data_IF_852776420673
#
_entry.id   IF_852776420673
#
_cell.length_a   1.000
_cell.length_b   1.000
_cell.length_c   1.000
_cell.angle_alpha   90.00
_cell.angle_beta   90.00
_cell.angle_gamma   90.00
#
_symmetry.space_group_name_H-M   'P 1'
#
loop_
_entity.id
_entity.type
_entity.pdbx_description
1 polymer ?
#
# COMPACT_ATOMS: atom_id res chain seq x y z
N UNK A 1 -5.93 -40.39 -4.65
CA UNK A 1 -6.28 -38.83 -3.77
C UNK A 1 -5.26 -37.78 -3.86
N UNK A 2 -4.95 -37.55 -4.78
CA UNK A 2 -3.94 -36.76 -4.81
C UNK A 2 -4.68 -35.10 -5.96
N UNK A 3 -5.73 -35.58 -6.31
CA UNK A 3 -6.22 -34.15 -7.12
C UNK A 3 -7.38 -32.97 -5.83
N UNK A 4 -7.32 -33.26 -4.94
CA UNK A 4 -7.89 -32.00 -3.77
C UNK A 4 -6.79 -31.35 -2.96
N UNK A 5 -5.61 -31.65 -3.18
CA UNK A 5 -4.46 -31.10 -2.35
C UNK A 5 -3.90 -29.91 -3.48
N UNK A 6 -3.65 -30.30 -4.99
CA UNK A 6 -3.16 -29.52 -5.82
C UNK A 6 -4.38 -28.07 -6.18
N UNK A 7 -5.36 -28.29 -6.00
CA UNK A 7 -6.57 -27.00 -6.12
C UNK A 7 -6.68 -26.38 -4.82
N UNK A 8 -6.70 -26.49 -3.62
CA UNK A 8 -6.52 -26.50 -2.80
C UNK A 8 -4.87 -25.01 -2.25
N UNK A 9 -4.03 -25.61 -2.69
CA UNK A 9 -2.82 -24.86 -2.89
C UNK A 9 -3.00 -23.87 -3.95
N UNK A 10 -3.53 -24.19 -5.28
CA UNK A 10 -3.51 -22.94 -6.27
C UNK A 10 -4.05 -21.93 -5.45
N UNK A 11 -5.39 -22.37 -5.00
CA UNK A 11 -6.56 -21.28 -4.46
C UNK A 11 -5.66 -20.32 -3.41
N UNK A 12 -4.84 -20.89 -2.16
CA UNK A 12 -4.55 -20.37 -0.78
C UNK A 12 -3.32 -19.37 -1.86
N UNK A 13 -3.03 -20.21 -3.02
CA UNK A 13 -1.38 -19.14 -3.78
C UNK A 13 -1.95 -17.73 -4.50
N UNK A 14 -3.26 -18.58 -5.07
CA UNK A 14 -3.96 -17.30 -5.79
C UNK A 14 -4.46 -16.24 -4.83
N UNK A 15 -4.90 -16.67 -3.85
CA UNK A 15 -5.64 -15.30 -2.94
C UNK A 15 -4.83 -14.80 -1.59
N UNK A 16 -3.69 -15.57 -1.34
CA UNK A 16 -2.35 -14.49 -1.23
C UNK A 16 -1.88 -13.66 -1.59
N UNK A 17 -1.79 -13.83 -3.09
CA UNK A 17 -1.25 -13.16 -4.16
C UNK A 17 -2.08 -11.73 -4.52
N UNK A 18 -3.45 -11.93 -4.55
CA UNK A 18 -4.36 -10.95 -4.71
C UNK A 18 -5.06 -10.47 -3.54
N UNK A 19 -4.60 -10.70 -2.25
CA UNK A 19 -4.88 -9.90 -1.09
C UNK A 19 -3.71 -9.04 -0.91
N UNK A 20 -2.55 -9.82 -0.79
CA UNK A 20 -0.92 -8.78 -1.09
C UNK A 20 -0.91 -7.68 -2.04
N UNK A 21 -1.42 -8.07 -3.45
CA UNK A 21 -1.27 -6.54 -4.34
C UNK A 21 -2.10 -5.42 -4.10
N UNK A 22 -3.63 -6.25 -3.24
CA UNK A 22 -4.45 -5.30 -2.90
C UNK A 22 -4.42 -4.69 -1.75
N UNK A 23 -3.26 -5.06 -0.88
CA UNK A 23 -3.07 -4.61 0.20
C UNK A 23 -2.27 -3.21 0.23
N UNK A 24 -1.35 -3.80 -0.73
CA UNK A 24 -0.24 -3.08 -1.05
C UNK A 24 -0.48 -1.31 -2.00
N UNK A 25 -1.57 -1.56 -2.36
CA UNK A 25 -2.02 -0.64 -3.11
C UNK A 25 -3.49 0.27 -2.45
N UNK A 26 -4.14 -0.56 -1.47
CA UNK A 26 -5.06 -0.21 -0.54
C UNK A 26 -5.07 0.22 0.76
N UNK A 27 -5.05 1.64 1.31
CA UNK A 27 -5.54 1.75 2.65
C UNK A 27 -5.80 3.39 2.15
N UNK A 28 -6.61 3.59 3.49
CA UNK A 28 -7.62 5.01 3.53
C UNK A 28 -6.76 6.51 3.69
N UNK A 29 -4.92 6.19 3.64
CA UNK A 29 -3.72 7.46 3.76
C UNK A 29 -3.36 7.00 2.05
N UNK A 30 -3.74 6.55 1.42
CA UNK A 30 -3.16 6.67 0.24
C UNK A 30 -3.49 7.63 -0.70
N UNK A 31 -3.11 8.43 -1.60
CA UNK A 31 -3.22 9.59 -2.55
C UNK A 31 -3.42 8.56 -3.75
N UNK A 32 -4.40 8.68 -4.54
CA UNK A 32 -4.67 8.37 -5.97
C UNK A 32 -5.31 9.45 -6.90
N UNK A 33 -4.40 9.36 -7.69
CA UNK A 33 -4.33 10.87 -8.96
C UNK A 33 -5.63 10.63 -10.20
N UNK A 34 -6.19 12.00 -10.66
CA UNK A 34 -6.65 11.43 -11.62
C UNK A 34 -5.52 11.59 -13.10
N UNK A 35 -5.68 11.55 -14.43
CA UNK A 35 -4.28 10.84 -14.93
C UNK A 35 -3.75 12.46 -15.46
N UNK A 36 -4.18 13.71 -15.06
CA UNK A 36 -3.26 15.08 -15.67
C UNK A 36 -2.74 15.26 -14.45
N UNK A 37 -2.90 14.53 -13.08
CA UNK A 37 -2.25 14.70 -11.74
C UNK A 37 -1.42 13.25 -11.34
N UNK A 38 -1.40 12.62 -12.65
CA UNK A 38 -0.99 11.41 -12.23
C UNK A 38 1.00 11.60 -12.98
N UNK A 39 1.98 11.19 -11.74
CA UNK A 39 3.16 10.76 -12.54
C UNK A 39 3.64 9.51 -11.99
N UNK A 40 4.95 9.22 -12.53
CA UNK A 40 5.56 7.56 -11.96
C UNK A 40 5.62 7.80 -10.69
N UNK A 41 6.51 9.06 -10.07
CA UNK A 41 6.65 9.27 -8.64
C UNK A 41 5.67 9.49 -8.00
N UNK A 42 4.21 9.89 -8.16
CA UNK A 42 3.52 10.02 -7.41
C UNK A 42 2.47 8.77 -7.51
N UNK A 43 2.45 7.99 -8.67
CA UNK A 43 2.29 6.47 -8.58
C UNK A 43 2.79 5.29 -7.71
N UNK A 44 4.39 5.94 -7.61
CA UNK A 44 5.45 5.06 -7.01
C UNK A 44 5.04 4.84 -5.31
N UNK A 45 4.96 6.53 -4.86
CA UNK A 45 4.60 6.96 -3.58
C UNK A 45 3.43 6.66 -2.94
N UNK A 46 2.06 6.22 -3.98
CA UNK A 46 0.93 5.78 -3.42
C UNK A 46 1.39 4.15 -3.25
N UNK A 47 2.19 3.86 -2.81
CA UNK A 47 2.26 2.74 -1.73
C UNK A 47 2.23 2.59 -0.62
N UNK A 48 2.04 1.27 0.17
CA UNK A 48 2.46 0.79 1.40
C UNK A 48 3.33 -0.44 1.93
N UNK A 49 4.13 0.01 2.75
CA UNK A 49 4.57 -1.42 3.04
C UNK A 49 4.26 -1.78 4.52
N UNK A 50 3.93 -3.35 4.08
CA UNK A 50 3.61 -3.93 5.22
C UNK A 50 4.19 -5.49 5.66
N UNK A 51 4.26 -5.64 6.43
CA UNK A 51 4.52 -6.98 7.19
C UNK A 51 3.59 -8.25 7.12
N UNK A 52 4.16 -9.34 6.79
CA UNK A 52 3.51 -10.81 6.58
C UNK A 52 4.23 -11.78 7.32
N UNK A 53 5.85 -10.78 8.04
CA UNK A 53 6.20 -12.22 9.02
C UNK A 53 6.95 -13.30 8.20
N UNK A 54 6.94 -14.30 8.79
CA UNK A 54 7.88 -15.14 8.43
C UNK A 54 7.75 -15.94 6.78
N UNK A 55 6.40 -15.87 6.91
CA UNK A 55 5.78 -16.05 5.37
C UNK A 55 5.84 -15.33 4.02
N UNK A 56 6.57 -13.69 4.83
CA UNK A 56 6.49 -12.76 3.78
C UNK A 56 7.81 -12.89 3.33
N UNK A 57 8.80 -12.64 4.33
CA UNK A 57 10.32 -12.57 3.67
C UNK A 57 10.47 -13.89 3.54
N UNK A 58 10.06 -15.45 3.50
CA UNK A 58 10.71 -16.81 2.87
C UNK A 58 9.92 -17.23 1.65
N UNK A 59 8.56 -16.81 1.76
CA UNK A 59 8.21 -17.25 -0.03
C UNK A 59 8.07 -15.81 -0.68
N UNK A 60 8.10 -15.05 0.07
CA UNK A 60 7.76 -13.54 -1.14
C UNK A 60 9.13 -12.32 -0.91
N UNK A 61 10.05 -13.32 -0.64
CA UNK A 61 11.11 -12.48 -0.50
C UNK A 61 11.76 -11.18 -0.14
N UNK A 62 10.55 -11.19 0.82
CA UNK A 62 10.05 -9.81 1.69
C UNK A 62 9.44 -8.64 0.65
N UNK A 63 8.85 -8.48 -0.26
CA UNK A 63 8.51 -7.86 -1.58
C UNK A 63 7.35 -7.15 -0.70
N UNK A 64 6.45 -7.90 0.38
CA UNK A 64 5.50 -7.50 0.93
C UNK A 64 6.19 -5.81 2.21
N UNK A 65 7.32 -6.46 2.68
CA UNK A 65 7.89 -5.50 3.35
C UNK A 65 8.99 -4.44 2.90
N UNK A 66 9.20 -4.58 1.80
CA UNK A 66 9.78 -3.77 0.72
C UNK A 66 8.92 -2.94 -0.58
N UNK A 67 8.19 -2.89 -0.51
CA UNK A 67 6.83 -2.52 -1.36
C UNK A 67 7.44 -1.30 -2.22
N UNK A 68 7.07 -0.29 -0.93
CA UNK A 68 7.41 1.16 -1.55
C UNK A 68 8.50 1.40 -2.42
N UNK A 69 9.66 0.50 -1.93
CA UNK A 69 11.14 0.42 -2.60
C UNK A 69 10.59 -0.20 -4.02
N UNK A 70 10.12 -1.46 -4.06
CA UNK A 70 9.84 -1.92 -4.90
C UNK A 70 9.41 -0.66 -6.45
N UNK A 71 8.32 -0.35 -5.86
CA UNK A 71 7.51 0.51 -7.66
C UNK A 71 8.66 1.51 -7.51
N UNK A 72 9.62 1.74 -6.87
CA UNK A 72 10.48 3.18 -7.40
C UNK A 72 11.53 2.45 -7.85
N UNK A 73 12.12 1.52 -7.46
CA UNK A 73 13.67 0.70 -8.02
C UNK A 73 13.58 -0.95 -8.19
N UNK A 74 12.38 -1.22 -8.67
CA UNK A 74 12.59 -2.63 -8.82
C UNK A 74 13.89 -3.70 -9.35
N UNK A 75 14.43 -3.22 -9.79
CA UNK A 75 15.58 -3.75 -10.23
C UNK A 75 16.62 -4.24 -9.42
N UNK A 76 16.42 -3.34 -8.04
CA UNK A 76 17.35 -4.06 -6.90
C UNK A 76 17.06 -5.46 -6.04
N UNK A 77 18.31 -6.35 -6.28
CA UNK A 77 17.51 -7.62 -5.91
C UNK A 77 17.40 -7.75 -4.32
N UNK A 78 16.43 -8.88 -4.17
CA UNK A 78 15.39 -8.78 -2.65
C UNK A 78 16.30 -8.58 -1.60
N UNK A 79 17.53 -9.36 -1.05
CA UNK A 79 18.25 -9.15 -0.48
C UNK A 79 19.30 -7.99 -0.02
N UNK A 80 19.26 -7.37 -1.12
CA UNK A 80 19.64 -5.69 -0.74
C UNK A 80 18.34 -4.83 -0.43
N UNK A 81 17.34 -5.18 -0.66
CA UNK A 81 16.28 -4.38 -0.86
C UNK A 81 15.77 -3.94 0.84
N UNK A 82 15.75 -4.52 2.42
CA UNK A 82 15.85 -3.59 3.35
C UNK A 82 16.99 -2.68 3.44
N UNK A 83 17.95 -2.76 2.98
CA UNK A 83 19.19 -1.65 3.30
C UNK A 83 18.49 -0.25 2.42
N UNK A 84 18.38 -0.74 1.12
CA UNK A 84 18.03 -0.01 0.45
C UNK A 84 16.42 0.64 0.57
N UNK A 85 15.67 0.15 1.05
CA UNK A 85 14.54 0.67 1.79
C UNK A 85 14.69 1.87 2.88
N UNK A 86 15.43 1.62 3.76
CA UNK A 86 16.01 2.34 5.16
C UNK A 86 16.69 3.69 4.08
N UNK A 87 17.65 3.78 2.79
CA UNK A 87 17.97 4.95 2.42
C UNK A 87 16.68 5.68 1.53
N UNK A 88 15.66 4.89 0.85
CA UNK A 88 14.52 5.24 0.26
C UNK A 88 13.74 6.33 1.94
N UNK A 89 13.54 5.55 2.56
CA UNK A 89 12.35 6.30 4.01
C UNK A 89 13.50 7.72 4.04
N UNK A 90 14.67 7.81 3.63
CA UNK A 90 15.27 9.25 4.54
C UNK A 90 14.61 9.88 3.28
N UNK A 91 14.81 9.89 2.35
CA UNK A 91 14.44 10.93 0.67
C UNK A 91 13.11 10.71 1.28
N UNK A 92 11.89 9.86 0.99
CA UNK A 92 10.62 10.54 1.19
C UNK A 92 10.07 10.68 2.25
N UNK A 93 10.41 10.98 3.00
CA UNK A 93 10.73 11.43 4.66
C UNK A 93 8.78 11.21 5.15
N UNK A 94 8.37 12.33 5.08
CA UNK A 94 6.60 12.36 5.55
C UNK A 94 5.93 11.06 4.78
N UNK A 95 6.44 11.36 3.38
CA UNK A 95 5.81 10.50 2.03
C UNK A 95 5.61 9.19 2.33
N UNK A 96 6.84 8.47 2.95
CA UNK A 96 6.59 7.38 2.81
C UNK A 96 5.88 6.64 3.76
N UNK A 97 5.14 5.57 3.63
CA UNK A 97 4.15 4.78 4.04
C UNK A 97 4.33 3.81 4.82
N UNK A 98 4.23 2.87 6.02
CA UNK A 98 3.87 1.58 6.00
C UNK A 98 3.04 1.39 7.15
N UNK A 99 2.86 0.12 7.58
CA UNK A 99 1.82 -0.71 8.60
C UNK A 99 2.57 -2.05 8.95
N UNK A 100 3.60 -2.36 9.50
CA UNK A 100 4.11 -2.87 9.80
C UNK A 100 3.98 -3.89 11.02
N UNK A 101 2.84 -3.18 11.71
CA UNK A 101 2.60 -3.26 13.13
C UNK A 101 2.07 -4.73 13.02
N UNK A 102 2.04 -5.65 14.12
CA UNK A 102 1.12 -6.50 14.59
C UNK A 102 1.68 -8.01 13.51
N UNK A 103 2.23 -7.89 12.61
CA UNK A 103 2.96 -8.88 11.89
C UNK A 103 1.87 -9.47 11.00
N UNK A 104 1.49 -11.51 10.86
CA UNK A 104 0.79 -11.43 9.83
C UNK A 104 -0.88 -11.39 10.50
N UNK A 105 -0.83 -11.19 11.90
CA UNK A 105 -2.19 -10.20 12.42
C UNK A 105 -2.56 -9.18 12.02
N UNK A 106 -1.34 -8.32 12.04
CA UNK A 106 -1.90 -7.12 11.58
C UNK A 106 -2.07 -7.19 10.74
N UNK A 107 -1.42 -7.65 9.47
CA UNK A 107 -1.92 -7.82 7.91
C UNK A 107 -3.04 -8.33 7.35
N UNK A 108 -3.70 -9.09 8.51
CA UNK A 108 -5.09 -9.64 8.48
C UNK A 108 -6.07 -8.56 8.86
N UNK A 109 -5.78 -7.18 10.04
CA UNK A 109 -6.42 -6.45 10.57
C UNK A 109 -6.70 -5.42 9.73
N UNK A 110 -5.44 -5.00 8.75
CA UNK A 110 -5.08 -4.30 7.54
C UNK A 110 -6.14 -4.87 6.35
N UNK A 111 -6.10 -5.77 5.94
CA UNK A 111 -7.16 -6.26 4.97
C UNK A 111 -8.72 -6.14 5.37
N UNK A 112 -8.73 -6.25 6.84
CA UNK A 112 -10.57 -5.86 6.98
C UNK A 112 -10.60 -4.99 7.07
N UNK A 113 -9.96 -3.92 7.80
CA UNK A 113 -10.21 -2.36 7.91
C UNK A 113 -9.89 -1.62 6.43
N UNK A 114 -9.01 -2.52 5.50
CA UNK A 114 -9.42 -1.75 3.80
C UNK A 114 -10.26 -2.39 2.91
N UNK A 115 -10.92 -3.47 3.15
CA UNK A 115 -11.90 -3.68 2.60
C UNK A 115 -13.26 -3.08 3.04
N UNK A 116 -13.17 -2.72 4.19
CA UNK A 116 -14.42 -2.11 4.95
C UNK A 116 -14.58 -0.33 4.54
N UNK A 117 -13.14 0.10 4.13
CA UNK A 117 -12.93 1.70 4.29
C UNK A 117 -12.74 2.37 3.31
N UNK A 118 -11.83 1.31 2.02
CA UNK A 118 -11.72 1.74 0.84
C UNK A 118 -12.61 1.21 -0.09
N UNK A 119 -13.99 1.76 -0.55
CA UNK A 119 -15.34 1.78 -0.91
C UNK A 119 -15.08 2.21 -2.53
N UNK A 120 -14.93 3.34 -2.13
CA UNK A 120 -14.58 4.10 -3.72
C UNK A 120 -13.47 5.29 -3.45
N UNK A 121 -13.25 5.75 -4.23
CA UNK A 121 -12.39 7.29 -4.27
C UNK A 121 -12.81 8.17 -4.44
N UNK A 122 -12.95 9.42 -3.81
CA UNK A 122 -13.23 10.93 -4.20
C UNK A 122 -11.87 12.48 -4.02
N UNK A 123 -12.09 13.47 -4.46
CA UNK A 123 -11.45 14.33 -4.04
C UNK A 123 -11.66 14.61 -2.75
N UNK A 124 -10.68 15.58 -1.77
CA UNK A 124 -10.30 16.30 -0.99
C UNK A 124 -12.07 17.46 -0.61
N UNK A 125 -12.87 17.17 0.24
CA UNK A 125 -14.00 18.09 0.47
C UNK A 125 -13.17 19.33 0.33
N UNK A 126 -13.75 20.71 -0.62
CA UNK A 126 -13.53 22.21 -0.79
C UNK A 126 -11.91 21.86 -1.51
N UNK A 127 -11.55 20.43 -2.33
CA UNK A 127 -10.40 21.17 -3.05
C UNK A 127 -10.46 21.13 -4.37
N UNK A 128 -9.91 22.40 -5.15
CA UNK A 128 -9.79 22.92 -6.67
C UNK A 128 -8.79 23.16 -6.74
N UNK A 129 -8.81 23.21 -8.19
CA UNK A 129 -7.11 23.16 -9.35
C UNK A 129 -6.45 21.76 -8.87
N UNK A 130 -4.98 21.93 -9.07
CA UNK A 130 -4.14 20.80 -8.30
C UNK A 130 -4.92 19.80 -7.70
N UNK A 131 -5.45 20.53 -6.09
CA UNK A 131 -5.74 19.79 -5.53
C UNK A 131 -6.76 18.77 -5.69
N UNK A 132 -7.79 19.18 -6.49
CA UNK A 132 -9.07 18.59 -7.13
C UNK A 132 -8.57 17.06 -7.90
N UNK A 133 -7.48 17.05 -8.89
CA UNK A 133 -6.87 15.91 -8.74
C UNK A 133 -6.37 14.41 -8.05
N UNK A 134 -6.27 14.85 -6.66
CA UNK A 134 -5.64 14.19 -5.96
C UNK A 134 -7.07 13.38 -4.52
N UNK A 135 -7.34 12.55 -5.15
CA UNK A 135 -8.31 11.94 -4.60
C UNK A 135 -7.97 10.49 -3.26
N UNK A 136 -8.78 10.07 -2.35
CA UNK A 136 -8.36 9.24 -1.30
C UNK A 136 -9.66 8.72 -0.88
N UNK A 137 -9.34 7.79 -0.77
CA UNK A 137 -10.58 6.59 -0.34
C UNK A 137 -11.58 6.93 0.64
N UNK A 138 -13.08 6.72 0.54
CA UNK A 138 -14.19 6.99 1.12
C UNK A 138 -15.23 5.75 1.24
N UNK A 139 -15.74 5.92 2.29
CA UNK A 139 -16.84 4.84 2.23
C UNK A 139 -18.48 5.24 3.19
N UNK A 140 -19.31 4.19 2.93
CA UNK A 140 -20.74 4.79 3.39
C UNK A 140 -20.66 4.48 4.78
N UNK A 141 -19.69 3.79 5.59
CA UNK A 141 -19.74 3.72 7.16
C UNK A 141 -19.55 5.38 7.96
N UNK A 142 -19.08 5.61 7.49
CA UNK A 142 -18.07 7.05 7.99
C UNK A 142 -16.70 6.76 8.89
N UNK A 143 -16.43 5.71 8.29
CA UNK A 143 -15.32 4.76 9.09
C UNK A 143 -13.91 5.08 7.82
N UNK A 144 -12.80 5.44 8.30
CA UNK A 144 -11.86 6.06 7.65
C UNK A 144 -11.40 7.37 8.38
N UNK A 145 -9.91 7.74 7.81
CA UNK A 145 -9.06 8.89 8.14
C UNK A 145 -9.48 9.83 6.92
N UNK A 146 -10.07 11.02 6.91
CA UNK A 146 -9.93 12.23 6.07
C UNK A 146 -8.39 12.30 6.09
N UNK A 147 -7.14 12.25 5.53
CA UNK A 147 -6.01 12.49 5.89
C UNK A 147 -5.93 14.11 5.83
N UNK A 148 -4.87 14.45 7.10
CA UNK A 148 -5.11 15.61 7.45
C UNK A 148 -4.51 16.41 6.25
N UNK A 149 -5.36 17.79 5.98
CA UNK A 149 -4.75 18.63 5.08
C UNK A 149 -3.27 18.52 5.20
N UNK A 150 -2.53 18.81 4.30
CA UNK A 150 -1.33 18.90 4.08
C UNK A 150 -0.93 20.24 4.21
N UNK A 151 -0.87 20.72 5.41
CA UNK A 151 -0.30 22.48 6.04
C UNK A 151 0.57 22.75 4.66
N UNK A 152 0.63 23.87 3.86
CA UNK A 152 1.65 24.29 3.12
C UNK A 152 2.85 24.44 3.93
N UNK A 153 3.86 23.87 3.47
CA UNK A 153 4.93 24.63 4.52
C UNK A 153 5.07 26.49 4.28
N UNK A 154 5.32 27.01 5.18
CA UNK A 154 4.51 28.19 5.33
C UNK A 154 6.05 28.99 4.65
N UNK A 155 6.23 29.69 3.60
CA UNK A 155 7.46 30.15 2.62
C UNK A 155 8.24 31.55 3.39
#
# INVERSE_FOLDING_TARGET
MTRLGGGFVVVLLTGSSVAITFLQHTDPTLPHYMPESWTYTRGAAATIDREFGFIGRQLFHGIIETHVLHHYISTIPFYHADEATEAIKTVMGRHYRSDTEGGPLGFLHSLWTSMRTCQWVEPIDGATGEEAGVMFFRNRNGLGVSPARVEKPVA
#
